data_IF_247627403941
#
_entry.id   IF_247627403941
#
_cell.length_a   1.000
_cell.length_b   1.000
_cell.length_c   1.000
_cell.angle_alpha   90.00
_cell.angle_beta   90.00
_cell.angle_gamma   90.00
#
_symmetry.space_group_name_H-M   'P 1'
#
loop_
_entity.id
_entity.type
_entity.pdbx_description
1 polymer ?
#
# COMPACT_ATOMS: atom_id res chain seq x y z
N UNK A 1 5.18 -28.49 -12.76
CA UNK A 1 4.70 -29.14 -11.50
C UNK A 1 3.51 -28.29 -11.51
N UNK A 2 2.61 -29.55 -10.75
CA UNK A 2 0.81 -28.40 -10.67
C UNK A 2 1.09 -28.48 -9.06
N UNK A 3 0.24 -26.91 -8.78
CA UNK A 3 0.13 -25.66 -9.15
C UNK A 3 0.90 -25.24 -10.42
N UNK A 4 0.78 -24.14 -10.94
CA UNK A 4 1.85 -23.26 -12.07
C UNK A 4 2.30 -22.17 -10.15
N UNK A 5 3.37 -22.27 -10.65
CA UNK A 5 4.17 -20.90 -9.81
C UNK A 5 4.76 -19.78 -10.89
N UNK A 6 4.77 -19.28 -10.45
CA UNK A 6 5.65 -17.95 -10.96
C UNK A 6 6.78 -17.51 -10.03
N UNK A 7 7.83 -17.28 -10.50
CA UNK A 7 9.11 -16.86 -9.59
C UNK A 7 9.60 -15.79 -10.73
N UNK A 8 10.49 -14.82 -10.14
CA UNK A 8 10.80 -13.47 -10.50
C UNK A 8 12.74 -13.31 -9.80
N UNK A 9 13.13 -13.15 -10.76
CA UNK A 9 14.77 -13.42 -11.09
C UNK A 9 15.28 -12.19 -10.78
N UNK A 10 16.65 -11.78 -10.03
CA UNK A 10 17.49 -11.03 -10.38
C UNK A 10 18.80 -11.69 -10.69
N UNK A 11 19.60 -11.50 -11.90
CA UNK A 11 21.04 -11.91 -12.18
C UNK A 11 21.41 -13.46 -11.62
N UNK A 12 20.27 -14.14 -11.51
CA UNK A 12 20.20 -15.24 -11.69
C UNK A 12 19.43 -15.86 -10.33
N UNK A 13 19.34 -15.21 -9.34
CA UNK A 13 18.79 -14.87 -8.10
C UNK A 13 17.41 -15.25 -7.97
N UNK A 14 16.45 -15.83 -7.32
CA UNK A 14 14.99 -15.93 -6.98
C UNK A 14 14.78 -14.41 -6.13
N UNK A 15 14.05 -13.34 -6.61
CA UNK A 15 13.83 -12.32 -6.07
C UNK A 15 12.55 -12.12 -5.15
N UNK A 16 11.85 -12.61 -6.04
CA UNK A 16 10.24 -13.11 -5.16
C UNK A 16 9.64 -14.41 -6.04
N UNK A 17 9.23 -15.49 -4.96
CA UNK A 17 8.57 -16.52 -5.59
C UNK A 17 6.96 -16.59 -5.86
N UNK A 18 6.16 -17.02 -6.20
CA UNK A 18 4.93 -17.64 -5.61
C UNK A 18 5.05 -18.48 -5.16
N UNK A 19 4.36 -18.55 -3.92
CA UNK A 19 4.18 -20.10 -2.86
C UNK A 19 3.70 -20.56 -3.24
N UNK A 20 2.01 -20.70 -3.79
CA UNK A 20 1.46 -21.28 -4.78
C UNK A 20 0.61 -20.82 -5.49
N UNK A 21 1.01 -20.32 -6.27
CA UNK A 21 0.38 -19.32 -6.90
C UNK A 21 -1.17 -18.80 -6.83
N UNK A 22 -1.83 -18.67 -7.57
CA UNK A 22 -3.78 -17.95 -7.77
C UNK A 22 -4.16 -19.32 -7.23
N UNK A 23 -5.00 -18.73 -5.68
CA UNK A 23 -6.15 -19.53 -5.55
C UNK A 23 -7.57 -18.97 -5.89
N UNK A 24 -8.68 -20.01 -5.31
CA UNK A 24 -9.87 -19.22 -5.31
C UNK A 24 -10.56 -20.36 -4.48
N UNK A 25 -11.31 -19.63 -3.27
CA UNK A 25 -12.45 -20.81 -2.51
C UNK A 25 -13.26 -20.04 -2.48
N UNK A 26 -14.69 -20.45 -2.79
CA UNK A 26 -16.10 -19.77 -2.35
C UNK A 26 -15.78 -18.16 -3.40
N UNK A 27 -15.85 -17.15 -3.16
CA UNK A 27 -15.81 -15.84 -3.14
C UNK A 27 -14.79 -14.96 -3.33
N UNK A 28 -13.78 -15.86 -2.71
CA UNK A 28 -12.68 -15.48 -2.20
C UNK A 28 -11.10 -16.12 -3.29
N UNK A 29 -10.55 -14.73 -3.82
CA UNK A 29 -9.55 -15.19 -4.50
C UNK A 29 -8.32 -14.54 -4.22
N UNK A 30 -7.28 -15.14 -4.62
CA UNK A 30 -5.39 -14.01 -4.40
C UNK A 30 -4.86 -15.05 -4.81
N UNK A 31 -3.69 -14.06 -4.03
CA UNK A 31 -2.04 -14.92 -4.59
C UNK A 31 -1.42 -15.16 -3.62
N UNK A 32 -0.23 -16.20 -3.44
CA UNK A 32 0.15 -16.15 -2.42
C UNK A 32 2.07 -16.29 -2.75
N UNK A 33 2.59 -15.33 -1.87
CA UNK A 33 4.28 -15.63 -2.20
C UNK A 33 4.96 -15.67 -0.84
N UNK A 34 6.22 -16.03 -1.53
CA UNK A 34 7.19 -16.24 -0.09
C UNK A 34 7.85 -14.97 0.29
N UNK A 35 8.30 -15.32 1.61
CA UNK A 35 8.57 -14.28 2.45
C UNK A 35 9.83 -14.35 2.58
N UNK A 36 11.00 -14.12 2.40
CA UNK A 36 12.52 -14.32 3.15
C UNK A 36 12.64 -13.78 4.37
N UNK A 37 13.71 -14.63 5.09
CA UNK A 37 14.04 -14.13 6.81
C UNK A 37 14.46 -12.81 6.86
N UNK A 38 13.92 -12.48 7.73
CA UNK A 38 14.31 -11.08 8.03
C UNK A 38 13.49 -9.62 6.85
N UNK A 39 12.95 -10.28 5.79
CA UNK A 39 12.75 -9.35 4.67
C UNK A 39 11.62 -8.33 5.86
N UNK A 40 11.77 -7.14 5.06
CA UNK A 40 10.70 -5.86 6.05
C UNK A 40 9.91 -5.80 4.56
N UNK A 41 8.00 -5.78 4.75
CA UNK A 41 7.35 -5.40 4.33
C UNK A 41 6.89 -3.76 3.90
N UNK A 42 6.89 -3.24 3.84
CA UNK A 42 6.15 -2.03 3.66
C UNK A 42 5.07 -1.60 2.90
N UNK A 43 4.00 -0.45 3.18
CA UNK A 43 3.10 -0.40 2.05
C UNK A 43 1.93 -0.63 2.65
N UNK A 44 0.80 -0.81 2.29
CA UNK A 44 -0.63 -1.20 2.34
C UNK A 44 -2.21 -0.11 2.49
N UNK A 45 -1.00 0.88 2.02
CA UNK A 45 -1.89 2.19 2.45
C UNK A 45 -1.65 2.85 3.73
N UNK A 46 -2.62 4.09 4.06
CA UNK A 46 -2.17 4.69 5.31
C UNK A 46 -2.90 3.43 6.32
N UNK A 47 -2.01 3.55 7.62
CA UNK A 47 -2.23 2.76 8.64
C UNK A 47 -1.05 3.22 9.85
N UNK A 48 -1.96 3.53 11.14
CA UNK A 48 -1.05 3.36 12.63
C UNK A 48 -0.64 2.91 13.16
N UNK A 49 0.49 1.97 12.25
CA UNK A 49 1.28 1.12 12.35
C UNK A 49 2.75 1.16 12.31
N UNK A 50 3.54 0.50 12.92
CA UNK A 50 4.99 -0.02 12.38
C UNK A 50 5.41 0.63 11.10
N UNK A 51 6.51 1.31 10.43
CA UNK A 51 6.86 0.90 8.61
C UNK A 51 6.95 -0.71 8.01
N UNK A 52 7.27 -1.36 9.19
CA UNK A 52 7.12 -2.65 8.45
C UNK A 52 6.02 -3.15 9.00
N UNK A 53 5.26 -3.90 8.60
CA UNK A 53 3.74 -4.44 8.17
C UNK A 53 4.27 -6.07 8.42
N UNK A 54 5.18 -7.02 8.36
CA UNK A 54 5.08 -8.32 8.49
C UNK A 54 4.63 -8.33 9.91
N UNK A 55 4.23 -9.60 10.20
CA UNK A 55 2.87 -9.79 11.19
C UNK A 55 1.68 -9.30 11.01
N UNK A 56 1.63 -8.14 10.11
CA UNK A 56 0.07 -7.63 10.30
C UNK A 56 -0.98 -8.53 9.31
N UNK A 57 -2.31 -8.41 9.48
CA UNK A 57 -3.18 -8.00 8.08
C UNK A 57 -3.99 -7.42 8.60
N UNK A 58 -4.46 -6.87 7.62
CA UNK A 58 -4.92 -5.62 7.00
C UNK A 58 -5.79 -5.50 6.37
N UNK A 59 -7.30 -4.84 6.29
CA UNK A 59 -7.95 -4.77 5.54
C UNK A 59 -7.71 -3.82 4.17
N UNK A 60 -8.60 -4.55 3.00
CA UNK A 60 -8.54 -3.68 2.21
C UNK A 60 -10.04 -2.97 1.76
N UNK A 61 -10.15 -1.87 2.13
CA UNK A 61 -11.39 -1.66 2.12
C UNK A 61 -11.82 0.46 2.67
N UNK A 62 -11.62 0.70 1.40
CA UNK A 62 -11.61 2.36 1.92
C UNK A 62 -12.88 3.36 2.17
N UNK A 63 -12.68 3.51 3.39
CA UNK A 63 -14.00 4.37 4.52
C UNK A 63 -13.36 5.62 4.83
N UNK A 64 -13.76 6.42 5.37
CA UNK A 64 -13.52 7.32 6.27
C UNK A 64 -13.49 6.55 7.55
N UNK A 65 -12.41 7.06 8.28
CA UNK A 65 -12.12 6.47 9.57
C UNK A 65 -12.00 7.61 10.87
N UNK A 66 -12.88 8.14 10.97
CA UNK A 66 -13.43 9.00 12.13
C UNK A 66 -12.61 8.38 13.73
N UNK A 67 -11.93 9.26 14.30
CA UNK A 67 -11.32 9.45 15.77
C UNK A 67 -10.46 7.31 15.85
N UNK A 68 -9.79 7.45 14.74
CA UNK A 68 -8.92 6.40 14.42
C UNK A 68 -7.28 6.23 15.86
N UNK A 69 -7.28 5.90 16.33
CA UNK A 69 -6.42 5.54 17.91
C UNK A 69 -4.85 4.55 17.53
N UNK A 70 -4.17 4.45 18.21
CA UNK A 70 -2.77 3.92 18.35
C UNK A 70 -3.21 2.53 17.73
N UNK A 71 -1.97 2.01 16.95
CA UNK A 71 -2.73 0.73 16.45
C UNK A 71 -3.60 0.33 15.45
N UNK A 72 -4.08 1.57 15.03
CA UNK A 72 -5.24 1.19 14.28
C UNK A 72 -5.05 0.71 12.30
N UNK A 73 -5.62 -0.50 12.12
CA UNK A 73 -5.12 -1.33 10.57
C UNK A 73 -5.94 -0.54 10.03
N UNK A 74 -6.61 0.76 9.90
CA UNK A 74 -7.46 1.22 9.01
C UNK A 74 -7.55 2.56 9.28
N UNK A 75 -7.51 3.29 7.88
CA UNK A 75 -7.27 4.95 7.99
C UNK A 75 -8.54 4.90 7.27
N UNK A 76 -8.24 5.80 6.12
CA UNK A 76 -8.81 6.74 4.79
C UNK A 76 -8.50 5.47 3.65
N UNK A 77 -7.51 4.85 3.59
CA UNK A 77 -7.46 4.61 2.41
C UNK A 77 -6.28 3.42 2.83
N UNK A 78 -6.63 2.18 1.94
CA UNK A 78 -5.93 0.90 1.69
C UNK A 78 -5.04 1.22 0.42
N UNK A 79 -4.43 0.36 -0.04
CA UNK A 79 -3.38 0.51 -1.20
C UNK A 79 -3.13 -1.30 -1.26
N UNK A 80 -3.46 -2.01 -2.58
CA UNK A 80 -3.16 -3.19 -2.42
C UNK A 80 -2.12 -3.29 -3.06
N UNK A 81 -0.38 -2.48 -2.41
CA UNK A 81 0.77 -2.44 -3.12
C UNK A 81 1.69 -2.86 -1.47
N UNK A 82 2.58 -3.60 -1.80
CA UNK A 82 3.79 -3.62 -0.75
C UNK A 82 5.15 -3.28 -1.18
N UNK A 83 5.99 -2.84 -0.92
CA UNK A 83 7.33 -3.03 -1.19
C UNK A 83 8.26 -3.41 0.18
N UNK A 84 8.89 -4.26 -0.70
CA UNK A 84 10.36 -4.75 0.15
C UNK A 84 11.79 -4.44 0.28
N UNK A 85 12.22 -4.58 1.43
CA UNK A 85 13.44 -4.43 2.03
C UNK A 85 14.61 -4.74 0.72
N UNK A 86 13.88 -5.99 -0.04
CA UNK A 86 14.46 -6.56 -1.34
C UNK A 86 14.59 -5.94 -2.25
N UNK A 87 14.16 -4.68 -2.88
CA UNK A 87 14.03 -3.40 -3.45
C UNK A 87 12.99 -4.00 -4.77
N UNK A 88 12.03 -4.47 -4.34
CA UNK A 88 10.97 -4.82 -5.50
C UNK A 88 9.74 -4.15 -4.50
N UNK A 89 8.68 -4.02 -5.51
CA UNK A 89 7.23 -3.91 -5.42
C UNK A 89 6.04 -4.94 -5.84
N UNK A 90 5.63 -5.33 -5.23
CA UNK A 90 3.65 -6.11 -5.92
C UNK A 90 2.88 -4.99 -5.84
N UNK A 91 2.32 -4.68 -7.09
CA UNK A 91 0.89 -4.17 -6.67
C UNK A 91 -0.34 -5.11 -7.30
N UNK A 92 -1.42 -5.69 -6.58
CA UNK A 92 -2.24 -6.22 -6.62
C UNK A 92 -3.32 -5.31 -7.18
N UNK A 93 -2.97 -5.80 -8.48
CA UNK A 93 -4.29 -4.93 -10.02
C UNK A 93 -5.51 -5.64 -10.12
N UNK A 94 -5.96 -4.82 -7.65
CA UNK A 94 -7.51 -5.54 -8.26
C UNK A 94 -8.21 -4.58 -6.82
N UNK A 95 -9.65 -4.38 -7.19
CA UNK A 95 -10.27 -2.47 -6.14
C UNK A 95 -11.18 -3.11 -5.37
N UNK A 96 -11.60 -4.43 -5.81
CA UNK A 96 -12.32 -5.41 -4.89
C UNK A 96 -11.91 -5.03 -3.25
N UNK A 97 -13.21 -5.46 -2.61
CA UNK A 97 -12.48 -5.83 -0.58
C UNK A 97 -11.76 -6.71 -0.50
N UNK A 98 -11.34 -6.59 0.23
CA UNK A 98 -10.13 -8.26 0.61
C UNK A 98 -8.98 -7.67 1.41
N UNK A 99 -8.01 -7.93 1.50
CA UNK A 99 -7.08 -8.16 2.46
C UNK A 99 -5.39 -8.40 2.43
N UNK A 100 -4.72 -7.56 2.96
CA UNK A 100 -3.61 -8.37 3.15
C UNK A 100 -2.75 -8.89 4.38
N UNK A 101 -2.23 -9.90 3.86
CA UNK A 101 -2.03 -10.60 4.73
C UNK A 101 0.05 -11.09 4.71
N UNK A 102 0.63 -10.90 5.57
CA UNK A 102 2.18 -10.53 5.36
C UNK A 102 2.44 -11.10 6.62
N UNK A 103 2.17 -12.55 6.64
CA UNK A 103 3.08 -13.04 7.41
C UNK A 103 2.28 -13.00 9.07
N UNK A 104 0.67 -12.71 9.14
CA UNK A 104 0.03 -12.91 10.29
C UNK A 104 -0.62 -14.56 10.18
N UNK A 105 -1.00 -14.87 9.52
CA UNK A 105 -1.13 -16.29 9.50
C UNK A 105 -0.46 -17.67 9.07
N UNK A 106 0.20 -16.89 8.39
CA UNK A 106 1.41 -17.90 7.75
C UNK A 106 2.73 -16.85 7.94
N UNK A 107 3.69 -17.36 8.79
CA UNK A 107 4.62 -16.36 8.93
C UNK A 107 5.91 -15.99 7.80
N UNK A 108 5.89 -16.60 6.96
CA UNK A 108 6.44 -16.62 5.57
C UNK A 108 5.91 -16.46 4.44
N UNK A 109 4.88 -16.01 4.54
CA UNK A 109 3.74 -15.71 3.39
C UNK A 109 3.17 -14.35 3.62
N UNK A 110 3.24 -13.46 2.04
CA UNK A 110 2.46 -12.60 1.66
C UNK A 110 1.10 -13.34 1.36
N UNK A 111 0.20 -13.11 1.57
CA UNK A 111 -1.30 -13.17 1.25
C UNK A 111 -2.26 -12.02 0.64
N UNK A 112 -2.85 -12.06 -0.50
CA UNK A 112 -3.41 -11.22 -1.09
C UNK A 112 -5.13 -12.00 -1.24
N UNK A 113 -5.92 -11.45 -0.86
CA UNK A 113 -6.88 -12.29 -1.02
C UNK A 113 -8.08 -10.96 -1.27
N UNK A 114 -9.45 -11.29 -2.51
CA UNK A 114 -10.31 -10.26 -2.53
C UNK A 114 -11.66 -11.20 -2.77
N UNK A 115 -12.80 -9.66 -2.19
CA UNK A 115 -13.97 -11.23 -2.48
C UNK A 115 -14.32 -11.22 -4.35
N UNK A 116 -13.58 -10.46 -4.77
CA UNK A 116 -14.21 -10.48 -6.32
C UNK A 116 -12.93 -9.78 -6.87
N UNK A 117 -13.07 -9.22 -8.24
CA UNK A 117 -12.47 -8.36 -9.14
C UNK A 117 -11.57 -9.06 -9.83
N UNK A 118 -10.21 -8.12 -10.42
CA UNK A 118 -9.27 -8.94 -11.34
C UNK A 118 -8.31 -9.57 -10.40
N UNK A 119 -8.15 -10.80 -11.31
CA UNK A 119 -7.00 -11.72 -10.69
C UNK A 119 -5.72 -11.26 -11.58
N UNK A 120 -5.08 -10.07 -10.97
CA UNK A 120 -3.80 -9.66 -11.38
C UNK A 120 -2.75 -8.81 -10.63
N UNK A 121 -1.59 -9.44 -10.70
CA UNK A 121 -0.65 -8.33 -10.29
C UNK A 121 0.30 -8.10 -11.26
N UNK A 122 1.58 -6.96 -10.27
CA UNK A 122 2.40 -6.70 -11.41
C UNK A 122 3.68 -6.34 -10.56
N UNK A 123 4.81 -6.98 -10.72
CA UNK A 123 6.39 -7.19 -9.71
C UNK A 123 7.11 -5.87 -10.49
N UNK A 124 7.46 -4.62 -9.84
CA UNK A 124 8.46 -4.17 -10.46
C UNK A 124 9.72 -4.15 -9.49
N UNK A 125 10.79 -4.39 -10.04
CA UNK A 125 11.73 -4.60 -9.47
C UNK A 125 13.44 -3.05 -9.53
N UNK A 126 14.06 -3.19 -8.50
CA UNK A 126 15.42 -1.90 -8.86
C UNK A 126 16.31 -2.29 -7.97
N UNK A 127 17.51 -1.53 -8.76
CA UNK A 127 18.39 -2.23 -8.07
C UNK A 127 18.88 -1.46 -6.91
N UNK A 128 18.17 0.13 -6.62
CA UNK A 128 18.38 0.73 -5.45
C UNK A 128 17.01 1.20 -5.35
N UNK A 129 16.32 2.01 -3.78
CA UNK A 129 14.95 2.47 -3.76
C UNK A 129 14.74 3.53 -4.47
N UNK A 130 15.60 4.31 -5.34
CA UNK A 130 15.35 5.44 -6.36
C UNK A 130 15.29 4.81 -7.60
N UNK A 131 15.90 3.87 -7.88
CA UNK A 131 15.72 3.29 -9.65
C UNK A 131 14.37 2.21 -9.38
N UNK A 132 13.62 1.68 -7.82
CA UNK A 132 12.53 0.98 -7.91
C UNK A 132 11.29 1.89 -8.21
N UNK A 133 11.61 2.71 -7.25
CA UNK A 133 10.46 4.56 -7.67
C UNK A 133 10.77 4.60 -8.81
N UNK A 134 11.64 4.98 -9.36
CA UNK A 134 11.57 5.67 -11.14
C UNK A 134 10.80 4.87 -11.72
N UNK A 135 11.44 2.79 -11.85
CA UNK A 135 10.47 1.76 -12.49
C UNK A 135 9.01 1.90 -12.25
N UNK A 136 8.87 1.91 -10.61
CA UNK A 136 7.46 1.92 -10.55
C UNK A 136 6.42 3.04 -11.33
N UNK A 137 6.92 4.29 -11.05
CA UNK A 137 6.36 5.31 -11.55
C UNK A 137 6.39 5.29 -13.18
N UNK A 138 7.16 4.55 -14.00
CA UNK A 138 7.28 4.66 -15.07
C UNK A 138 5.90 3.16 -15.39
N UNK A 139 5.46 2.15 -15.01
CA UNK A 139 4.32 1.92 -15.01
C UNK A 139 2.82 2.20 -14.28
N UNK A 140 3.05 2.84 -13.08
CA UNK A 140 1.71 3.71 -12.51
C UNK A 140 1.24 4.94 -13.27
N UNK A 141 2.17 5.76 -13.75
CA UNK A 141 2.64 6.92 -14.12
C UNK A 141 3.29 8.10 -12.78
N UNK A 142 3.92 8.97 -13.35
CA UNK A 142 4.57 10.04 -12.61
C UNK A 142 3.65 11.41 -12.30
N UNK A 143 3.47 11.46 -10.87
CA UNK A 143 3.41 12.77 -10.52
C UNK A 143 3.50 13.77 -11.32
N UNK A 144 2.66 14.95 -11.52
CA UNK A 144 3.34 16.11 -11.92
C UNK A 144 3.37 17.17 -10.48
N UNK A 145 4.38 18.04 -10.75
CA UNK A 145 4.62 18.77 -9.91
C UNK A 145 3.67 19.49 -9.39
N UNK A 146 3.26 19.61 -7.84
CA UNK A 146 2.02 20.93 -7.11
C UNK A 146 2.29 21.82 -7.62
N UNK A 147 1.33 22.95 -7.37
CA UNK A 147 2.13 24.29 -7.32
C UNK A 147 2.53 24.91 -5.91
N UNK A 148 3.63 25.43 -5.62
CA UNK A 148 4.10 25.66 -4.99
C UNK A 148 3.24 26.15 -2.90
N UNK A 149 2.02 26.68 -3.40
CA UNK A 149 1.57 26.77 -2.44
C UNK A 149 0.71 25.69 -2.22
N UNK A 150 0.60 24.67 -2.59
CA UNK A 150 0.15 23.20 -2.33
C UNK A 150 1.01 22.76 -1.37
N UNK A 151 2.58 23.09 -1.23
CA UNK A 151 3.26 22.74 0.24
C UNK A 151 2.92 23.84 1.42
N UNK A 152 1.86 24.45 1.29
CA UNK A 152 1.61 25.91 2.07
C UNK A 152 1.03 24.76 3.68
N UNK A 153 0.36 25.53 4.43
CA UNK A 153 -0.06 24.85 6.16
C UNK A 153 -1.73 25.28 5.29
N UNK A 154 -2.44 23.82 5.54
CA UNK A 154 -4.03 24.26 4.85
C UNK A 154 -4.79 24.02 6.32
N UNK A 155 -5.10 25.27 7.59
CA UNK A 155 -5.64 25.01 7.85
C UNK A 155 -6.98 24.46 8.10
N UNK A 156 -7.84 23.64 8.23
CA UNK A 156 -8.92 22.85 8.33
C UNK A 156 -9.10 22.69 10.14
N UNK A 157 -10.43 23.20 10.36
CA UNK A 157 -11.45 22.50 11.59
C UNK A 157 -12.83 23.04 11.18
N UNK A 158 -13.76 22.70 11.56
CA UNK A 158 -14.83 22.73 12.22
C UNK A 158 -15.05 24.31 12.95
N UNK A 159 -16.02 24.66 12.11
CA UNK A 159 -16.47 25.82 12.80
C UNK A 159 -16.30 27.52 11.76
N UNK A 160 -15.64 27.44 10.49
CA UNK A 160 -15.83 28.63 9.50
C UNK A 160 -17.20 28.78 8.96
N UNK A 161 -17.93 29.83 9.92
CA UNK A 161 -19.30 29.98 10.13
C UNK A 161 -19.54 30.93 8.72
N UNK A 162 -18.68 32.26 8.76
CA UNK A 162 -19.31 33.71 8.21
C UNK A 162 -17.64 33.33 7.35
N UNK A 163 -17.89 34.63 6.34
CA UNK A 163 -16.86 35.20 5.48
C UNK A 163 -15.73 35.97 5.89
N UNK A 164 -16.88 36.42 7.08
CA UNK A 164 -15.85 37.41 8.23
C UNK A 164 -14.79 36.53 8.69
N UNK A 165 -15.29 35.80 9.53
CA UNK A 165 -14.76 34.54 10.38
C UNK A 165 -13.66 34.07 9.42
N UNK A 166 -13.36 33.84 8.50
CA UNK A 166 -12.43 33.46 7.48
C UNK A 166 -11.75 34.01 7.14
N UNK A 167 -11.82 35.28 6.84
CA UNK A 167 -10.93 36.69 5.91
C UNK A 167 -9.97 36.62 7.73
N UNK A 168 -10.85 36.75 8.52
CA UNK A 168 -10.02 36.98 9.97
C UNK A 168 -8.67 36.07 10.38
N UNK A 169 -9.66 34.88 9.78
CA UNK A 169 -8.14 33.93 10.58
C UNK A 169 -7.13 33.95 9.22
N UNK A 170 -7.35 34.29 7.86
CA UNK A 170 -6.17 34.12 6.89
C UNK A 170 -5.68 35.39 7.11
N UNK A 171 -5.84 36.64 6.97
CA UNK A 171 -4.87 37.68 8.06
C UNK A 171 -4.42 37.59 8.76
N UNK A 172 -4.56 36.75 10.07
CA UNK A 172 -4.01 36.12 11.12
C UNK A 172 -2.48 35.43 10.78
N UNK A 173 -3.09 34.40 10.03
CA UNK A 173 -2.19 33.40 9.02
C UNK A 173 -0.59 34.09 8.30
N UNK A 174 -1.03 35.18 7.65
CA UNK A 174 -0.38 36.20 6.68
C UNK A 174 0.43 36.78 7.93
N UNK A 175 0.28 37.52 9.17
CA UNK A 175 0.88 38.30 9.81
C UNK A 175 1.89 37.62 10.79
N UNK A 176 1.76 36.10 11.18
CA UNK A 176 2.46 35.26 11.83
C UNK A 176 3.86 34.77 10.64
#
# INVERSE_FOLDING_TARGET
KSPLTVSFLRDGDVLVAEEHGYFAYDTVRGFRFMLDDGEKILGGGQRVMGMDRRGQRMPLYNKASYGYETEADQMYYGLPAVMSSDKYVIVFDNSASGWLDIGHTEEDVLKFEAVGGRTSYIVVAGESYPALIENYTDVTGKQPLPPRWAFGNFASRFGYRTEKETRDVVRRFRRA
#
